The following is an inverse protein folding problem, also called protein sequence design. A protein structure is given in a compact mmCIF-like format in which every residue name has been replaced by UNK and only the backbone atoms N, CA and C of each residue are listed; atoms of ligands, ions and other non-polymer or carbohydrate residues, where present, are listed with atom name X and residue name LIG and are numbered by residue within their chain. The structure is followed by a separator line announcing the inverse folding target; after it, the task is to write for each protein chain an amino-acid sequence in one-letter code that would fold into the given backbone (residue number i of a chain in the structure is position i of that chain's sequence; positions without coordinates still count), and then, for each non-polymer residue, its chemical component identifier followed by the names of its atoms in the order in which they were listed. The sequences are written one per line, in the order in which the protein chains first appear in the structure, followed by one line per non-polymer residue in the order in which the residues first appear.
data_IF_261191979951
#
_entry.id   IF_261191979951
#
_cell.length_a   1.000
_cell.length_b   1.000
_cell.length_c   1.000
_cell.angle_alpha   90.00
_cell.angle_beta   90.00
_cell.angle_gamma   90.00
#
_symmetry.space_group_name_H-M   'P 1'
#
loop_
_entity.id
_entity.type
_entity.pdbx_description
1 polymer ?
#
# COMPACT_ATOMS: atom_id res chain seq x y z
N UNK A 1 2.78 7.31 1.94
CA UNK A 1 3.37 8.54 1.86
C UNK A 1 4.60 8.69 0.46
N UNK A 2 4.28 8.99 -0.62
CA UNK A 2 5.56 9.07 -1.52
C UNK A 2 5.91 10.47 -2.31
N UNK A 3 6.98 10.79 -2.43
CA UNK A 3 7.64 11.73 -2.90
C UNK A 3 9.04 11.80 -4.27
N UNK A 4 8.73 11.78 -5.11
CA UNK A 4 9.72 12.22 -6.55
C UNK A 4 11.18 12.30 -5.91
N UNK A 5 12.18 11.29 -6.58
CA UNK A 5 13.85 11.53 -6.26
C UNK A 5 14.08 12.70 -7.21
N UNK A 6 15.18 13.71 -6.44
CA UNK A 6 15.64 14.78 -7.65
C UNK A 6 17.09 14.67 -7.56
N UNK A 7 17.46 14.92 -9.20
CA UNK A 7 18.62 14.55 -9.16
C UNK A 7 19.70 15.71 -8.39
N UNK A 8 19.71 16.41 -7.76
CA UNK A 8 20.70 17.44 -7.34
C UNK A 8 20.25 17.10 -5.64
N UNK A 9 21.28 16.26 -5.06
CA UNK A 9 21.65 15.83 -3.50
C UNK A 9 20.95 16.60 -3.09
N UNK A 10 21.01 18.34 -2.98
CA UNK A 10 20.88 19.07 -1.32
C UNK A 10 19.21 18.85 -1.66
N UNK A 11 18.76 19.47 -2.76
CA UNK A 11 16.99 18.96 -3.10
C UNK A 11 16.60 17.51 -3.12
N UNK A 12 17.18 16.55 -3.38
CA UNK A 12 16.56 15.31 -2.94
C UNK A 12 16.50 14.74 -1.59
N UNK A 13 17.73 15.49 -0.67
CA UNK A 13 17.73 15.61 1.11
C UNK A 13 16.46 16.30 1.49
N UNK A 14 16.10 17.73 0.89
CA UNK A 14 15.18 18.52 1.28
C UNK A 14 13.82 17.62 1.16
N UNK A 15 13.47 17.24 -0.28
CA UNK A 15 12.22 16.41 0.06
C UNK A 15 12.14 15.11 0.68
N UNK A 16 13.07 14.55 0.84
CA UNK A 16 13.27 13.32 2.16
C UNK A 16 12.72 14.11 2.92
N UNK A 17 13.14 15.08 3.60
CA UNK A 17 12.85 16.33 5.11
C UNK A 17 11.54 16.55 4.86
N UNK A 18 10.98 16.60 3.71
CA UNK A 18 9.74 17.30 3.64
C UNK A 18 8.43 16.03 3.96
N UNK A 19 8.89 15.22 3.11
CA UNK A 19 7.85 13.82 3.15
C UNK A 19 8.10 13.61 4.76
N UNK A 20 8.79 13.25 5.36
CA UNK A 20 9.08 12.97 6.92
C UNK A 20 8.03 13.62 7.91
N UNK A 21 7.95 15.22 7.41
CA UNK A 21 7.27 16.14 8.33
C UNK A 21 6.25 16.54 7.61
N UNK A 22 5.33 15.69 6.77
CA UNK A 22 4.32 15.83 5.99
C UNK A 22 3.11 15.90 7.33
N UNK A 23 2.69 16.82 7.57
CA UNK A 23 0.94 16.40 8.30
C UNK A 23 0.38 15.22 7.51
N UNK A 24 -0.07 15.99 6.84
CA UNK A 24 -1.15 14.84 5.91
C UNK A 24 -0.45 13.32 5.65
N UNK A 25 0.62 13.22 4.73
CA UNK A 25 0.93 12.01 4.87
C UNK A 25 0.96 11.17 6.23
N UNK A 26 1.94 12.19 7.05
CA UNK A 26 1.68 10.96 8.44
C UNK A 26 0.17 10.67 9.27
N UNK A 27 -0.77 11.66 8.89
CA UNK A 27 -1.78 11.19 9.13
C UNK A 27 -2.56 9.72 8.16
N UNK A 28 -2.04 10.00 7.26
CA UNK A 28 -2.91 9.33 6.51
C UNK A 28 -1.69 7.69 6.90
N UNK A 29 -0.72 8.02 7.45
CA UNK A 29 -0.19 6.95 7.73
C UNK A 29 -0.46 6.08 9.24
N UNK A 30 -0.43 6.77 10.17
CA UNK A 30 -1.30 6.98 11.26
C UNK A 30 -2.10 6.00 11.39
N UNK A 31 -3.49 5.75 10.31
CA UNK A 31 -4.92 5.62 10.22
C UNK A 31 -4.49 4.38 9.96
N UNK A 32 -3.69 4.11 8.67
CA UNK A 32 -3.16 2.84 8.35
C UNK A 32 -2.35 1.68 9.27
N UNK A 33 -1.71 2.44 10.11
CA UNK A 33 -1.36 1.77 11.29
C UNK A 33 -1.83 1.32 12.40
N UNK A 34 -2.78 1.76 12.94
CA UNK A 34 -3.97 1.49 13.58
C UNK A 34 -4.68 0.61 13.20
N UNK A 35 -5.06 0.30 11.83
CA UNK A 35 -6.01 -0.18 11.04
C UNK A 35 -5.07 -1.58 10.81
N UNK A 36 -3.40 -1.75 10.50
CA UNK A 36 -2.78 -3.16 10.23
C UNK A 36 -2.61 -3.75 12.22
N UNK A 37 -2.74 -2.67 12.99
CA UNK A 37 -2.88 -3.22 14.54
C UNK A 37 -4.41 -3.82 15.19
N UNK A 38 -4.56 -3.61 14.24
CA UNK A 38 -6.52 -4.00 14.56
C UNK A 38 -6.70 -5.73 14.62
N UNK A 39 -5.89 -4.97 12.57
CA UNK A 39 -5.97 -6.86 11.82
C UNK A 39 -5.15 -7.71 12.55
N UNK A 40 -4.01 -7.22 12.95
CA UNK A 40 -2.93 -8.10 13.70
C UNK A 40 -3.71 -8.87 15.16
N UNK A 41 -4.14 -7.86 15.20
CA UNK A 41 -4.36 -8.32 17.27
C UNK A 41 -5.53 -9.14 17.11
N UNK A 42 -6.08 -9.85 16.13
CA UNK A 42 -6.96 -10.46 16.29
C UNK A 42 -6.11 -12.17 16.12
N UNK A 43 -5.02 -12.42 15.23
CA UNK A 43 -4.39 -13.54 15.71
C UNK A 43 -3.28 -13.35 16.70
N UNK A 44 -3.16 -12.24 17.30
CA UNK A 44 -1.64 -11.93 18.02
C UNK A 44 -2.02 -12.69 19.69
N UNK A 45 -0.63 -13.20 19.87
CA UNK A 45 -0.53 -13.30 22.07
C UNK A 45 -0.50 -12.01 22.17
N UNK A 46 -1.63 -12.07 23.46
CA UNK A 46 -1.73 -10.84 24.02
C UNK A 46 -0.42 -10.08 23.99
N UNK A 47 -0.29 -8.52 23.92
CA UNK A 47 0.10 -7.46 24.47
C UNK A 47 1.71 -7.78 23.53
N UNK A 48 1.57 -8.40 22.26
CA UNK A 48 2.59 -8.82 21.35
C UNK A 48 2.18 -7.42 20.06
N UNK A 49 1.29 -7.42 19.74
CA UNK A 49 1.58 -6.34 18.83
C UNK A 49 2.32 -4.98 18.88
N UNK A 50 3.10 -4.59 18.12
CA UNK A 50 4.40 -3.13 17.95
C UNK A 50 4.28 -2.42 17.07
N UNK A 51 4.56 -1.46 17.07
CA UNK A 51 5.02 -0.33 15.89
C UNK A 51 6.33 -0.46 16.01
N UNK A 52 7.30 -1.02 15.28
CA UNK A 52 8.54 -1.65 15.62
C UNK A 52 9.04 0.24 14.58
N UNK A 53 8.69 0.57 13.51
CA UNK A 53 8.80 1.70 13.17
C UNK A 53 7.72 2.60 12.24
N UNK A 54 8.02 3.67 12.76
CA UNK A 54 6.37 4.54 12.82
C UNK A 54 7.78 5.98 11.92
N UNK A 55 6.68 6.22 10.87
CA UNK A 55 7.11 7.66 9.79
C UNK A 55 8.60 7.40 9.13
N UNK A 56 8.96 5.95 8.84
CA UNK A 56 10.45 5.71 8.53
C UNK A 56 10.24 5.84 6.96
N UNK A 57 11.39 6.80 6.37
CA UNK A 57 11.62 7.29 5.22
C UNK A 57 12.77 6.64 4.50
N UNK A 58 12.19 5.67 3.43
CA UNK A 58 13.08 4.90 2.37
C UNK A 58 12.79 5.43 1.39
N UNK A 59 14.34 5.42 0.86
CA UNK A 59 15.28 5.97 -0.53
C UNK A 59 14.72 4.67 -1.40
N UNK A 60 13.83 4.52 -2.45
CA UNK A 60 14.47 4.03 -3.59
C UNK A 60 14.95 4.47 -4.70
N UNK A 61 15.20 4.39 -6.13
CA UNK A 61 15.48 4.31 -7.38
C UNK A 61 14.74 5.40 -7.72
N UNK A 62 13.79 5.64 -8.03
CA UNK A 62 13.06 6.86 -8.59
C UNK A 62 11.84 7.89 -7.45
N UNK A 63 11.78 7.38 -6.02
CA UNK A 63 11.33 8.13 -5.18
C UNK A 63 11.20 7.95 -3.80
N UNK A 64 11.30 8.41 -2.74
CA UNK A 64 10.95 8.40 -1.14
C UNK A 64 9.68 7.86 -1.32
N UNK A 65 9.60 6.83 0.19
CA UNK A 65 8.66 6.78 0.90
C UNK A 65 8.39 6.46 1.85
N UNK A 66 7.64 6.94 2.77
CA UNK A 66 7.22 6.75 3.79
C UNK A 66 6.19 5.55 4.67
N UNK A 67 6.84 4.55 5.37
CA UNK A 67 6.87 3.44 5.86
C UNK A 67 6.76 3.22 7.23
N UNK A 68 5.72 2.33 7.63
CA UNK A 68 6.03 2.04 9.07
C UNK A 68 5.79 0.43 8.94
N UNK A 69 6.23 0.16 9.98
CA UNK A 69 6.01 -1.36 10.44
C UNK A 69 5.48 -2.02 11.92
N UNK A 70 4.72 -2.55 11.46
CA UNK A 70 4.15 -2.98 12.80
C UNK A 70 4.10 -4.65 12.90
N UNK A 71 4.55 -5.17 14.05
CA UNK A 71 5.18 -6.74 14.09
C UNK A 71 4.14 -7.32 15.41
N UNK A 72 3.90 -8.58 15.02
CA UNK A 72 3.10 -9.11 16.05
C UNK A 72 3.51 -10.91 16.60
N UNK A 73 3.28 -11.37 17.04
CA UNK A 73 3.43 -12.84 17.80
C UNK A 73 2.09 -13.84 17.48
N UNK A 74 2.04 -14.54 16.68
CA UNK A 74 0.66 -15.43 16.11
C UNK A 74 0.67 -16.19 17.52
N UNK A 75 -0.42 -15.62 17.69
CA UNK A 75 -1.14 -17.09 19.42
C UNK A 75 -1.12 -18.13 18.95
N UNK A 76 -0.44 -19.04 19.78
CA UNK A 76 -0.52 -20.42 19.94
C UNK A 76 -1.73 -21.55 19.25
N UNK A 77 -1.82 -22.09 18.49
CA UNK A 77 -3.04 -22.89 17.76
C UNK A 77 -3.85 -22.14 17.05
N UNK A 78 -3.03 -20.65 16.42
CA UNK A 78 -3.72 -19.78 15.89
C UNK A 78 -2.90 -20.09 13.94
N UNK A 79 -3.99 -20.49 13.01
CA UNK A 79 -3.40 -20.77 11.68
C UNK A 79 -2.65 -19.02 10.61
N UNK A 80 -1.58 -19.18 10.41
CA UNK A 80 -1.16 -17.98 9.41
C UNK A 80 -2.22 -17.51 8.22
N UNK A 81 -2.28 -18.99 7.67
CA UNK A 81 -3.40 -18.75 6.32
C UNK A 81 -4.81 -17.72 7.13
N UNK A 82 -5.56 -18.05 8.67
CA UNK A 82 -6.34 -17.34 8.64
C UNK A 82 -5.86 -16.24 9.81
N UNK A 83 -4.62 -15.70 10.38
CA UNK A 83 -4.19 -14.44 10.19
C UNK A 83 -4.59 -13.78 8.57
N UNK A 84 -3.93 -14.22 7.79
CA UNK A 84 -3.16 -13.65 6.50
C UNK A 84 -4.76 -13.13 5.82
N UNK A 85 -5.41 -14.05 6.22
CA UNK A 85 -7.72 -13.77 5.74
C UNK A 85 -8.19 -12.51 6.30
N UNK A 86 -7.64 -12.66 7.59
CA UNK A 86 -8.30 -11.45 8.31
C UNK A 86 -7.33 -10.21 8.18
N UNK A 87 -6.29 -10.30 7.48
CA UNK A 87 -5.26 -9.01 7.38
C UNK A 87 -6.22 -8.47 5.95
N UNK A 88 -6.42 -9.57 5.49
CA UNK A 88 -7.20 -8.88 3.70
C UNK A 88 -8.42 -8.26 4.11
N UNK A 89 -9.23 -7.61 3.04
CA UNK A 89 -8.34 -7.14 1.83
C UNK A 89 -7.55 -5.67 3.00
N UNK A 90 -6.21 -6.17 2.39
CA UNK A 90 -5.01 -4.58 3.26
C UNK A 90 -5.74 -3.43 3.47
N UNK A 91 -5.43 -2.62 5.06
CA UNK A 91 -6.15 -1.67 5.14
C UNK A 91 -5.55 -0.30 4.14
N UNK A 92 -4.62 -0.48 3.34
CA UNK A 92 -3.79 0.72 2.50
C UNK A 92 -4.51 0.86 1.38
N UNK A 93 -5.70 -0.34 1.32
CA UNK A 93 -5.85 0.18 0.14
C UNK A 93 -7.76 -0.13 -0.45
N UNK A 94 -8.15 0.06 1.26
CA UNK A 94 -9.34 0.09 1.73
C UNK A 94 -9.95 1.26 2.77
N UNK A 95 -9.25 1.35 3.52
CA UNK A 95 -9.92 2.60 4.48
C UNK A 95 -10.06 2.25 5.95
N UNK A 96 -10.07 3.07 7.05
CA UNK A 96 -10.81 3.44 8.19
C UNK A 96 -12.11 3.79 8.25
N UNK A 97 -13.05 3.39 8.79
CA UNK A 97 -13.43 1.76 9.42
C UNK A 97 -13.26 0.58 7.62
N UNK A 98 -12.55 -0.23 7.91
CA UNK A 98 -12.57 -0.79 6.70
C UNK A 98 -13.74 -1.36 6.01
N UNK A 99 -14.73 -1.96 6.93
CA UNK A 99 -15.86 -2.13 6.33
C UNK A 99 -16.62 -1.32 5.10
N UNK A 100 -16.57 -0.68 6.11
CA UNK A 100 -17.09 1.03 5.37
C UNK A 100 -16.59 1.30 4.23
N UNK A 101 -15.15 1.62 4.36
CA UNK A 101 -14.34 2.35 3.65
C UNK A 101 -14.67 0.85 2.24
N UNK A 102 -14.91 -0.21 2.13
CA UNK A 102 -15.31 -1.28 0.97
C UNK A 102 -16.62 -1.21 0.41
N UNK A 103 -17.64 -0.69 1.52
CA UNK A 103 -18.88 -0.47 0.83
C UNK A 103 -19.07 0.77 0.15
N UNK A 104 -18.49 1.68 0.45
CA UNK A 104 -18.12 2.88 -0.43
C UNK A 104 -17.00 2.83 -1.87
N UNK A 105 -16.54 1.65 -1.71
CA UNK A 105 -15.59 1.37 -2.81
C UNK A 105 -16.12 0.56 -3.73
N UNK A 106 -17.22 -0.11 -3.69
CA UNK A 106 -18.15 -0.80 -4.30
C UNK A 106 -19.12 -0.28 -5.13
N UNK A 107 -19.79 0.97 -3.88
CA UNK A 107 -20.08 1.42 -4.75
C UNK A 107 -20.22 2.89 -5.91
N UNK A 108 -19.05 2.77 -5.37
CA UNK A 108 -18.30 4.79 -6.24
C UNK A 108 -17.23 4.11 -6.96
N UNK A 109 -16.39 2.60 -7.37
CA UNK A 109 -15.94 2.16 -8.31
C UNK A 109 -17.10 1.51 -9.71
N UNK A 110 -16.58 1.88 -10.80
CA UNK A 110 -17.05 1.56 -12.08
C UNK A 110 -16.83 -0.14 -12.38
N UNK A 111 -16.20 -0.52 -11.76
CA UNK A 111 -15.13 -1.65 -12.48
C UNK A 111 -14.54 -2.62 -10.89
N UNK A 112 -14.51 -4.00 -11.22
CA UNK A 112 -14.02 -4.35 -10.21
C UNK A 112 -12.51 -4.67 -10.34
N UNK A 113 -11.86 -4.52 -8.91
CA UNK A 113 -10.15 -4.33 -9.06
C UNK A 113 -9.78 -5.39 -9.71
N UNK A 114 -9.82 -6.59 -9.42
CA UNK A 114 -9.08 -7.79 -10.25
C UNK A 114 -8.45 -8.46 -9.28
N UNK A 115 -7.36 -8.34 -9.72
CA UNK A 115 -5.92 -8.51 -9.22
C UNK A 115 -5.45 -7.58 -8.48
N UNK A 116 -5.55 -5.97 -8.70
CA UNK A 116 -5.33 -4.88 -8.63
C UNK A 116 -6.00 -5.05 -6.99
N UNK A 117 -4.79 -4.79 -5.90
CA UNK A 117 -5.32 -4.44 -4.95
C UNK A 117 -5.64 -6.01 -3.89
N UNK A 118 -5.14 -6.99 -4.40
CA UNK A 118 -4.98 -8.36 -4.03
C UNK A 118 -3.72 -8.67 -3.30
N UNK A 119 -3.52 -9.96 -3.05
CA UNK A 119 -1.89 -10.31 -2.58
C UNK A 119 -1.45 -11.51 -3.49
N UNK A 120 0.10 -11.39 -3.93
CA UNK A 120 0.05 -12.58 -4.10
C UNK A 120 1.52 -13.23 -3.47
N UNK A 121 2.01 -13.87 -3.19
CA UNK A 121 2.71 -14.78 -2.67
C UNK A 121 3.20 -16.13 -2.54
N UNK A 122 3.80 -16.26 -1.37
CA UNK A 122 4.26 -18.03 -1.30
C UNK A 122 4.03 -18.49 0.19
N UNK A 123 4.16 -19.85 -0.05
CA UNK A 123 4.38 -20.41 1.37
C UNK A 123 5.62 -21.07 1.31
N UNK A 124 6.76 -21.14 1.98
CA UNK A 124 7.95 -21.56 1.94
C UNK A 124 7.54 -23.32 2.64
N UNK A 125 8.28 -24.25 2.54
CA UNK A 125 8.27 -25.44 3.01
C UNK A 125 7.94 -25.76 4.78
N UNK A 126 9.03 -24.21 5.45
CA UNK A 126 9.03 -24.46 6.90
C UNK A 126 8.13 -23.58 7.04
N UNK A 127 6.98 -23.30 6.56
CA UNK A 127 5.95 -22.44 6.76
C UNK A 127 6.41 -21.21 7.20
N UNK A 128 7.26 -20.61 7.33
CA UNK A 128 7.19 -19.03 6.38
C UNK A 128 6.84 -18.64 5.40
N UNK A 129 6.35 -17.86 5.03
CA UNK A 129 5.40 -16.92 3.58
C UNK A 129 5.72 -15.48 3.61
N UNK A 130 5.83 -15.12 2.69
CA UNK A 130 5.98 -13.78 2.59
C UNK A 130 4.40 -12.97 1.42
N UNK A 131 4.12 -12.16 1.40
CA UNK A 131 2.97 -11.57 0.56
C UNK A 131 2.80 -10.31 0.05
N UNK A 132 2.74 -9.88 -1.16
CA UNK A 132 2.93 -8.40 -1.86
C UNK A 132 1.67 -8.31 -1.79
N UNK A 133 1.27 -6.79 -1.66
CA UNK A 133 0.07 -6.35 -2.01
C UNK A 133 0.27 -6.03 -3.81
N UNK A 134 -0.70 -6.50 -4.48
CA UNK A 134 -1.31 -5.99 -5.64
C UNK A 134 -0.79 -4.70 -6.45
N UNK A 135 0.42 -3.51 -6.57
CA UNK A 135 -0.16 -2.32 -6.43
C UNK A 135 1.09 -2.63 -7.29
N UNK A 136 1.14 -0.87 -8.41
CA UNK A 136 2.66 -0.60 -9.25
C UNK A 136 2.78 -2.07 -10.05
N UNK A 137 1.68 -2.81 -10.41
CA UNK A 137 1.96 -4.21 -10.82
C UNK A 137 1.56 -4.12 -12.76
N UNK A 138 2.53 -4.49 -13.82
CA UNK A 138 1.88 -4.51 -15.09
C UNK A 138 1.49 -6.31 -15.04
N UNK A 139 -0.12 -6.58 -15.38
CA UNK A 139 -0.94 -7.66 -15.41
C UNK A 139 -0.88 -7.89 -17.38
N UNK A 140 0.09 -9.06 -17.58
CA UNK A 140 -0.31 -9.52 -19.10
C UNK A 140 -1.07 -10.73 -19.07
N UNK A 141 -1.72 -10.56 -20.46
CA UNK A 141 -3.23 -11.84 -20.74
C UNK A 141 -2.40 -12.00 -22.17
N UNK A 142 -1.92 -13.12 -22.05
CA UNK A 142 -1.69 -14.02 -22.94
C UNK A 142 -2.04 -13.98 -24.46
N UNK A 143 -3.32 -14.74 -23.80
CA UNK A 143 -4.28 -15.35 -24.50
C UNK A 143 -4.48 -14.03 -25.50
N UNK A 144 -4.89 -13.03 -25.30
CA UNK A 144 -5.74 -11.58 -25.82
C UNK A 144 -4.70 -10.71 -25.79
N UNK A 145 -3.49 -10.91 -25.10
CA UNK A 145 -1.95 -10.12 -26.01
C UNK A 145 -2.58 -8.43 -25.29
N UNK A 146 -2.99 -8.31 -23.89
CA UNK A 146 -3.38 -7.21 -23.30
C UNK A 146 -2.29 -6.95 -22.44
N UNK A 147 -2.23 -5.95 -22.17
CA UNK A 147 -0.98 -5.30 -21.36
C UNK A 147 -2.41 -4.66 -20.38
N UNK A 148 -2.38 -4.72 -18.90
CA UNK A 148 -2.82 -3.75 -18.19
C UNK A 148 -2.05 -3.64 -16.84
N UNK A 149 -2.08 -1.77 -16.23
CA UNK A 149 -2.03 -2.08 -14.98
C UNK A 149 -3.45 -0.80 -14.76
N UNK A 150 -3.08 -0.49 -12.99
CA UNK A 150 -4.30 0.04 -12.45
C UNK A 150 -3.36 1.16 -11.13
N UNK A 151 -3.86 2.15 -11.22
CA UNK A 151 -3.01 2.95 -9.75
C UNK A 151 -4.14 3.88 -9.53
N UNK A 152 -4.51 4.00 -7.85
CA UNK A 152 -5.26 4.70 -7.24
C UNK A 152 -4.33 5.58 -6.17
N UNK A 153 -5.23 6.45 -5.52
CA UNK A 153 -5.17 7.46 -4.61
C UNK A 153 -5.60 7.25 -3.38
N UNK A 154 -5.80 7.96 -1.97
CA UNK A 154 -6.69 7.93 -1.01
C UNK A 154 -7.85 9.40 -1.18
N UNK A 155 -8.81 8.71 -0.81
CA UNK A 155 -9.87 9.94 -0.43
C UNK A 155 -10.06 10.09 0.82
N UNK A 156 -9.47 10.95 1.02
CA UNK A 156 -9.79 11.74 2.32
C UNK A 156 -10.87 12.70 2.89
N UNK A 157 -10.63 13.10 3.61
CA UNK A 157 -12.09 14.67 3.99
C UNK A 157 -11.20 15.93 3.70
N UNK A 158 -9.97 15.75 3.59
CA UNK A 158 -8.97 16.74 3.04
C UNK A 158 -8.34 16.45 1.36
N UNK A 159 -8.95 15.46 0.65
CA UNK A 159 -8.41 15.08 -0.61
C UNK A 159 -8.71 16.48 -1.38
N UNK A 160 -8.38 16.63 -2.77
CA UNK A 160 -8.62 17.77 -3.79
C UNK A 160 -8.34 16.74 -4.88
N UNK A 161 -9.33 16.68 -5.59
CA UNK A 161 -9.28 15.86 -6.73
C UNK A 161 -8.65 15.74 -7.70
N UNK A 162 -7.89 17.20 -8.31
CA UNK A 162 -6.76 17.12 -9.23
C UNK A 162 -5.39 17.00 -8.76
N UNK A 163 -5.11 17.11 -6.98
CA UNK A 163 -4.17 16.58 -6.84
C UNK A 163 -3.92 15.23 -6.69
N UNK A 164 -5.34 14.09 -5.93
CA UNK A 164 -5.07 13.22 -6.05
C UNK A 164 -4.94 12.33 -7.86
N UNK A 165 -5.14 13.23 -8.72
CA UNK A 165 -5.73 12.74 -9.75
C UNK A 165 -4.01 12.70 -10.25
N UNK A 166 -3.24 13.29 -10.09
CA UNK A 166 -1.86 13.81 -10.66
C UNK A 166 -1.34 12.67 -9.78
N UNK A 167 -1.63 12.09 -8.36
CA UNK A 167 -0.63 10.98 -7.74
C UNK A 167 -0.98 9.83 -8.13
N UNK A 168 -1.90 9.68 -9.14
CA UNK A 168 -2.44 8.38 -10.04
C UNK A 168 -1.36 8.54 -10.94
N UNK A 169 -1.53 9.48 -12.13
CA UNK A 169 -0.48 9.70 -13.06
C UNK A 169 0.61 9.28 -12.35
N UNK A 170 1.29 9.79 -11.35
CA UNK A 170 2.95 9.94 -10.83
C UNK A 170 3.13 8.30 -10.42
N UNK A 171 2.34 7.47 -9.82
CA UNK A 171 2.00 6.56 -9.53
C UNK A 171 2.20 5.20 -10.59
N UNK A 172 1.42 5.91 -11.69
CA UNK A 172 1.59 5.05 -13.10
C UNK A 172 2.31 5.22 -13.98
N UNK A 173 3.50 6.25 -13.77
CA UNK A 173 4.20 6.52 -14.54
C UNK A 173 5.12 5.21 -14.63
N UNK A 174 6.28 4.93 -14.20
CA UNK A 174 6.70 3.44 -14.21
C UNK A 174 6.16 2.52 -14.89
N UNK A 175 5.09 2.42 -14.70
CA UNK A 175 4.75 1.35 -15.38
C UNK A 175 4.18 1.63 -16.77
N UNK A 176 4.02 2.86 -16.98
CA UNK A 176 3.82 3.37 -18.87
C UNK A 176 5.48 3.35 -19.18
N UNK A 177 6.33 4.08 -18.44
CA UNK A 177 7.70 3.78 -18.97
C UNK A 177 8.15 2.24 -19.55
N UNK A 178 7.59 1.43 -18.57
CA UNK A 178 8.32 -0.08 -18.46
C UNK A 178 7.50 -0.88 -19.73
N UNK A 179 6.28 -0.54 -20.13
CA UNK A 179 5.30 -1.01 -21.66
C UNK A 179 5.92 -0.08 -22.68
N UNK A 180 6.68 0.42 -22.74
CA UNK A 180 7.65 1.56 -23.56
C UNK A 180 5.92 1.93 -24.56
N UNK A 181 5.09 2.61 -23.73
CA UNK A 181 4.32 3.77 -24.43
C UNK A 181 4.56 4.56 -25.18
N UNK A 182 5.14 4.64 -26.09
CA UNK A 182 5.08 6.12 -27.17
C UNK A 182 4.03 6.26 -27.19
N UNK A 183 4.57 7.82 -27.15
CA UNK A 183 3.56 9.51 -27.09
C UNK A 183 3.28 8.48 -29.07
#
# INVERSE_FOLDING_TARGET
GTARRHSDPEADRAVRVALANDPKEQSENVMIVDLVRNDLSRHAAKGSVHVEELFGVYSFRNLHQLISTVSAELREGHSSIAALRDCFPMGSMTGAPKIRAMELIEACENRKRGLYSGAIGYFAPEGDFDFNVVIRSIQYNAVNRLVSYTAGSAITARAEADREYDECLLKAESMRLAVGSRQ
#
